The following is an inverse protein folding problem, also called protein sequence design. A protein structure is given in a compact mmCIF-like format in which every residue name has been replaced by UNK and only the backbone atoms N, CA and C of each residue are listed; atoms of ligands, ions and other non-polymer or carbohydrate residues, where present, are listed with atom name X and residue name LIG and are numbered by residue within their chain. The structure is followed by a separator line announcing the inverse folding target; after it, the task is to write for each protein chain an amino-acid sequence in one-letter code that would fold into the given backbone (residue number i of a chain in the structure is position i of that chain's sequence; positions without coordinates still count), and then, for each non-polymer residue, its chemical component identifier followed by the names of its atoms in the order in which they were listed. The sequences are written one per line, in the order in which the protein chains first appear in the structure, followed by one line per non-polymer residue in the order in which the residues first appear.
data_IF_632577098265
#
_entry.id   IF_632577098265
#
_cell.length_a   1.000
_cell.length_b   1.000
_cell.length_c   1.000
_cell.angle_alpha   90.00
_cell.angle_beta   90.00
_cell.angle_gamma   90.00
#
_symmetry.space_group_name_H-M   'P 1'
#
loop_
_entity.id
_entity.type
_entity.pdbx_description
1 polymer ?
#
# COMPACT_ATOMS: atom_id res chain seq x y z
N UNK A 1 20.08 1.33 -6.00
CA UNK A 1 20.29 1.33 -7.28
C UNK A 1 20.10 0.94 -8.44
N UNK A 2 20.21 -0.40 -8.59
CA UNK A 2 19.58 -1.12 -9.60
C UNK A 2 18.04 -1.20 -9.83
N UNK A 3 17.32 -1.31 -8.60
CA UNK A 3 15.74 -0.93 -9.09
C UNK A 3 15.27 0.50 -9.67
N UNK A 4 16.11 1.38 -8.95
CA UNK A 4 15.60 2.93 -9.42
C UNK A 4 16.35 3.06 -10.99
N UNK A 5 17.34 2.14 -11.20
CA UNK A 5 17.24 2.41 -12.77
C UNK A 5 16.94 1.49 -13.45
N UNK A 6 16.32 0.72 -13.25
CA UNK A 6 15.49 -0.35 -13.27
C UNK A 6 13.75 0.64 -14.10
N UNK A 7 13.45 0.88 -12.98
CA UNK A 7 12.46 1.64 -13.26
C UNK A 7 12.54 3.05 -13.65
N UNK A 8 13.65 3.95 -14.14
CA UNK A 8 13.51 4.98 -14.55
C UNK A 8 14.52 4.87 -16.22
N UNK A 9 15.22 4.13 -16.45
CA UNK A 9 15.74 4.05 -17.42
C UNK A 9 16.31 2.39 -18.33
N UNK A 10 15.27 1.77 -17.67
CA UNK A 10 15.40 0.55 -18.42
C UNK A 10 13.85 -0.23 -18.79
N UNK A 11 13.07 -0.37 -20.36
CA UNK A 11 12.01 -0.83 -19.99
C UNK A 11 11.33 -1.64 -19.50
N UNK A 12 9.81 -1.49 -19.23
CA UNK A 12 8.90 -2.45 -18.22
C UNK A 12 10.11 -3.78 -17.59
N UNK A 13 10.11 -4.22 -16.83
CA UNK A 13 10.98 -4.87 -16.54
C UNK A 13 10.08 -6.35 -15.42
N UNK A 14 9.09 -6.25 -14.81
CA UNK A 14 8.35 -6.96 -14.49
C UNK A 14 7.03 -7.08 -15.25
N UNK A 15 6.87 -8.31 -15.32
CA UNK A 15 5.64 -8.71 -16.20
C UNK A 15 5.12 -10.03 -15.28
N UNK A 16 3.60 -10.65 -15.39
CA UNK A 16 2.55 -10.58 -14.27
C UNK A 16 2.03 -11.54 -15.69
N UNK A 17 2.03 -12.92 -15.26
CA UNK A 17 1.84 -14.49 -15.98
C UNK A 17 0.45 -13.72 -16.35
N UNK A 18 -0.65 -13.38 -15.11
CA UNK A 18 -2.01 -13.57 -15.28
C UNK A 18 -2.62 -11.74 -14.97
N UNK A 19 -1.72 -10.78 -15.37
CA UNK A 19 -2.04 -9.57 -15.38
C UNK A 19 -1.49 -9.11 -14.30
N UNK A 20 -2.01 -7.80 -13.97
CA UNK A 20 -2.30 -7.01 -12.72
C UNK A 20 -3.78 -6.13 -12.63
N UNK A 21 -3.76 -5.81 -11.07
CA UNK A 21 -5.31 -4.95 -11.36
C UNK A 21 -5.87 -3.89 -12.36
N UNK A 22 -4.24 -3.42 -12.92
CA UNK A 22 -4.41 -2.18 -14.18
C UNK A 22 -4.32 -2.76 -15.56
N UNK A 23 -4.04 -4.00 -15.44
CA UNK A 23 -4.59 -4.83 -16.77
C UNK A 23 -5.42 -5.31 -16.90
N UNK A 24 -6.73 -6.03 -15.53
CA UNK A 24 -7.77 -6.43 -15.62
C UNK A 24 -8.54 -5.40 -15.95
N UNK A 25 -8.35 -4.05 -15.18
CA UNK A 25 -9.52 -2.94 -15.33
C UNK A 25 -9.45 -1.76 -16.09
N UNK A 26 -10.49 -1.17 -16.70
CA UNK A 26 -10.95 -0.33 -17.44
C UNK A 26 -10.02 0.64 -17.23
N UNK A 27 -8.72 1.38 -18.06
CA UNK A 27 -7.67 2.51 -17.57
C UNK A 27 -8.44 3.48 -16.70
N UNK A 28 -9.64 4.06 -17.19
CA UNK A 28 -10.75 5.18 -16.65
C UNK A 28 -10.96 5.07 -15.10
N UNK A 29 -10.72 3.47 -15.34
CA UNK A 29 -11.18 2.93 -13.58
C UNK A 29 -10.89 3.02 -12.91
N UNK A 30 -8.69 4.11 -12.41
CA UNK A 30 -7.87 3.50 -11.82
C UNK A 30 -6.97 4.98 -11.77
N UNK A 31 -6.66 5.37 -10.58
CA UNK A 31 -5.36 6.49 -10.91
C UNK A 31 -4.57 5.82 -10.00
N UNK A 32 -3.20 6.11 -10.58
CA UNK A 32 -1.80 6.47 -9.39
C UNK A 32 -1.29 7.32 -9.14
N UNK A 33 -1.39 7.67 -8.09
CA UNK A 33 -1.02 8.88 -7.08
C UNK A 33 0.90 8.78 -6.89
N UNK A 34 1.40 9.61 -7.42
CA UNK A 34 2.78 9.42 -6.88
C UNK A 34 3.47 10.22 -6.68
N UNK A 35 3.92 10.56 -5.29
CA UNK A 35 4.90 11.43 -4.25
C UNK A 35 6.30 11.71 -4.92
N UNK A 36 6.93 10.74 -5.64
CA UNK A 36 8.28 10.83 -6.23
C UNK A 36 8.22 10.23 -7.42
N UNK A 37 8.49 9.24 -7.52
CA UNK A 37 9.01 8.05 -8.22
C UNK A 37 7.78 6.99 -8.22
N UNK A 38 6.33 6.67 -9.01
CA UNK A 38 5.42 5.56 -9.37
C UNK A 38 6.93 4.29 -9.16
N UNK A 39 6.66 3.68 -8.11
CA UNK A 39 7.53 2.30 -8.48
C UNK A 39 6.41 1.59 -9.54
N UNK A 40 5.12 1.37 -9.49
CA UNK A 40 4.24 1.07 -10.57
C UNK A 40 4.59 1.50 -11.95
N UNK A 41 5.71 2.35 -12.58
CA UNK A 41 5.77 2.30 -13.77
C UNK A 41 7.06 0.97 -13.81
N UNK A 42 7.47 0.08 -12.95
CA UNK A 42 8.30 -0.98 -13.59
C UNK A 42 7.48 -1.79 -13.78
N UNK A 43 6.12 -1.98 -13.79
CA UNK A 43 5.13 -3.12 -14.18
C UNK A 43 5.01 -2.77 -15.95
N UNK A 44 5.07 -3.94 -16.73
CA UNK A 44 4.91 -3.85 -17.99
C UNK A 44 3.48 -3.52 -18.56
N UNK A 45 3.32 -2.72 -19.63
CA UNK A 45 2.45 -2.01 -20.15
C UNK A 45 2.17 -0.71 -19.03
N UNK A 46 2.64 -0.22 -17.99
CA UNK A 46 2.22 0.90 -17.60
C UNK A 46 3.43 1.80 -18.33
N UNK A 47 4.05 2.31 -19.15
CA UNK A 47 5.09 2.87 -19.98
C UNK A 47 3.78 3.08 -21.10
N UNK A 48 3.11 3.12 -21.25
CA UNK A 48 1.84 3.53 -22.25
C UNK A 48 0.53 4.22 -21.39
N UNK A 49 0.58 4.31 -20.18
CA UNK A 49 -0.69 4.80 -19.52
C UNK A 49 0.25 5.87 -18.49
N UNK A 50 1.24 6.43 -18.92
CA UNK A 50 1.44 7.60 -18.03
C UNK A 50 0.61 9.04 -17.55
N UNK A 51 -0.44 8.92 -18.85
CA UNK A 51 -1.57 10.06 -17.94
C UNK A 51 -2.16 9.33 -16.77
N UNK A 52 -2.42 8.27 -16.79
CA UNK A 52 -2.81 7.48 -15.20
C UNK A 52 -1.97 8.23 -13.82
N UNK A 53 -1.06 8.41 -14.01
CA UNK A 53 -0.08 8.83 -12.73
C UNK A 53 0.22 10.11 -12.98
N UNK A 54 -0.55 10.51 -11.98
CA UNK A 54 -0.41 12.04 -11.41
C UNK A 54 -0.02 12.26 -9.65
N UNK A 55 0.31 13.51 -10.05
CA UNK A 55 0.66 14.10 -8.75
C UNK A 55 -0.32 14.09 -7.20
N UNK A 56 -0.38 14.14 -5.77
CA UNK A 56 -0.81 14.28 -5.11
C UNK A 56 -2.00 15.42 -5.19
N UNK A 57 -1.96 16.76 -5.64
CA UNK A 57 -2.26 18.14 -5.94
C UNK A 57 -3.37 17.58 -6.78
N UNK A 58 -3.10 16.96 -7.94
CA UNK A 58 -4.15 16.35 -8.97
C UNK A 58 -5.57 15.77 -8.13
N UNK A 59 -5.41 14.63 -7.12
CA UNK A 59 -5.85 13.82 -6.21
C UNK A 59 -6.58 15.51 -5.19
N UNK A 60 -6.11 15.62 -4.88
CA UNK A 60 -6.96 16.57 -3.87
C UNK A 60 -7.09 17.66 -4.51
N UNK A 61 -6.95 18.35 -5.79
CA UNK A 61 -7.66 19.21 -6.32
C UNK A 61 -9.16 18.27 -7.47
N UNK A 62 -9.09 16.88 -7.30
CA UNK A 62 -10.08 16.21 -7.90
C UNK A 62 -11.18 15.77 -6.79
N UNK A 63 -10.72 15.68 -5.50
CA UNK A 63 -11.49 15.19 -4.73
C UNK A 63 -12.02 16.93 -4.16
N UNK A 64 -11.58 17.82 -3.92
CA UNK A 64 -11.77 18.95 -3.29
C UNK A 64 -13.10 19.96 -4.49
N UNK A 65 -12.84 19.30 -5.59
CA UNK A 65 -13.98 19.73 -7.17
C UNK A 65 -15.02 18.43 -6.76
N UNK A 66 -15.15 16.95 -6.30
CA UNK A 66 -15.80 16.32 -6.68
C UNK A 66 -15.61 15.96 -8.28
N UNK A 67 -15.30 15.98 -8.76
CA UNK A 67 -14.82 15.22 -10.06
C UNK A 67 -13.88 14.07 -10.29
N UNK A 68 -13.83 13.44 -9.52
CA UNK A 68 -13.21 12.07 -9.33
C UNK A 68 -13.74 10.94 -9.79
N UNK A 69 -13.24 10.29 -10.78
CA UNK A 69 -14.19 9.54 -11.35
C UNK A 69 -13.64 8.17 -11.51
N UNK A 70 -12.55 8.02 -10.81
CA UNK A 70 -11.61 6.65 -10.82
C UNK A 70 -12.22 5.85 -9.69
N UNK A 71 -12.52 4.64 -9.51
CA UNK A 71 -12.93 4.01 -8.66
C UNK A 71 -12.04 2.99 -8.04
N UNK A 72 -10.77 2.91 -8.52
CA UNK A 72 -9.75 2.38 -7.72
C UNK A 72 -8.20 3.28 -7.81
N UNK A 73 -7.91 3.66 -6.57
CA UNK A 73 -6.71 4.91 -6.69
C UNK A 73 -5.71 4.71 -5.82
N UNK A 74 -4.22 4.14 -6.31
CA UNK A 74 -3.34 3.35 -5.55
C UNK A 74 -2.22 5.00 -5.02
N UNK A 75 -2.31 4.86 -4.11
CA UNK A 75 -1.31 6.05 -3.68
C UNK A 75 0.06 5.72 -3.27
N UNK A 76 1.26 5.93 -4.03
CA UNK A 76 2.89 6.03 -3.78
C UNK A 76 3.09 6.84 -2.96
N UNK A 77 3.09 6.85 -2.22
CA UNK A 77 4.09 8.31 -1.04
C UNK A 77 5.72 8.25 -1.50
N UNK A 78 6.05 9.16 -1.29
CA UNK A 78 7.24 9.74 -1.36
C UNK A 78 8.46 9.24 -0.84
N UNK A 79 9.42 8.55 -1.71
CA UNK A 79 10.15 7.39 -1.09
C UNK A 79 11.62 8.39 -0.45
N UNK A 80 11.99 9.07 -1.62
CA UNK A 80 13.41 10.12 -1.48
C UNK A 80 13.99 8.95 -2.10
N UNK A 81 13.39 8.17 -3.08
CA UNK A 81 14.86 6.99 -3.84
C UNK A 81 15.53 7.03 -4.20
N UNK A 82 16.00 8.26 -4.97
CA UNK A 82 16.83 9.03 -5.74
C UNK A 82 17.95 9.35 -4.75
N UNK A 83 17.80 9.64 -3.63
CA UNK A 83 18.77 9.70 -2.59
C UNK A 83 19.36 8.51 -1.38
N UNK A 84 18.78 8.58 -0.49
CA UNK A 84 18.66 7.90 0.90
C UNK A 84 17.43 7.44 1.69
N UNK A 85 16.29 7.56 1.13
CA UNK A 85 15.09 7.57 1.83
C UNK A 85 14.87 8.54 2.74
N UNK A 86 15.66 9.68 3.57
CA UNK A 86 15.76 9.86 4.74
C UNK A 86 14.30 11.23 4.90
N UNK A 87 14.34 11.83 3.17
CA UNK A 87 13.75 13.04 3.49
C UNK A 87 11.94 12.77 2.73
N UNK A 88 11.84 11.14 2.66
CA UNK A 88 10.26 10.76 1.93
C UNK A 88 9.18 10.82 3.09
N UNK A 89 7.81 10.68 2.84
CA UNK A 89 6.87 10.14 3.71
C UNK A 89 6.09 8.92 3.54
N UNK A 90 6.60 7.88 3.23
CA UNK A 90 6.55 6.59 3.46
C UNK A 90 6.66 5.85 4.68
N UNK A 91 7.05 6.35 6.19
CA UNK A 91 7.51 6.02 6.97
C UNK A 91 8.61 4.85 6.85
N UNK A 92 9.30 4.64 5.98
CA UNK A 92 10.34 3.57 5.79
C UNK A 92 11.48 4.18 6.89
N UNK A 93 12.32 2.67 7.14
CA UNK A 93 13.68 2.84 8.31
C UNK A 93 14.02 4.05 7.63
N UNK A 94 14.98 4.94 8.74
CA UNK A 94 16.11 6.25 8.28
C UNK A 94 14.80 7.99 7.61
N UNK A 95 13.27 7.33 7.60
CA UNK A 95 12.57 8.28 7.93
C UNK A 95 11.93 9.04 8.56
N UNK A 96 11.49 10.29 8.92
CA UNK A 96 10.67 10.58 9.94
C UNK A 96 8.87 10.08 9.41
N UNK A 97 8.79 9.54 10.72
CA UNK A 97 7.41 8.90 10.83
C UNK A 97 6.14 10.25 10.66
N UNK A 98 6.30 11.21 11.13
CA UNK A 98 5.70 12.33 11.21
C UNK A 98 5.09 12.99 9.72
N UNK A 99 6.37 12.85 9.08
CA UNK A 99 5.75 13.21 7.25
C UNK A 99 4.75 12.20 6.86
N UNK A 100 5.02 10.89 7.23
CA UNK A 100 3.93 9.74 6.88
C UNK A 100 2.46 10.28 7.59
N UNK A 101 2.46 10.46 8.69
CA UNK A 101 1.43 10.48 9.67
C UNK A 101 0.92 12.09 8.77
N UNK A 102 1.72 12.71 8.68
CA UNK A 102 1.09 13.99 7.57
C UNK A 102 0.27 13.59 6.63
N UNK A 103 1.05 12.49 5.41
CA UNK A 103 -0.14 12.03 4.25
C UNK A 103 -0.91 11.54 4.47
N UNK A 104 -1.29 10.78 5.83
CA UNK A 104 -2.36 9.88 6.46
C UNK A 104 -3.49 10.87 6.29
N UNK A 105 -3.03 11.96 7.33
CA UNK A 105 -4.03 12.88 7.59
C UNK A 105 -4.61 13.94 6.20
N UNK A 106 -3.53 14.05 5.71
CA UNK A 106 -4.06 15.08 4.24
C UNK A 106 -5.09 14.26 3.18
N UNK A 107 -4.67 12.15 3.28
CA UNK A 107 -5.61 11.67 2.02
C UNK A 107 -6.73 11.57 2.84
N UNK A 108 -6.90 11.18 4.85
CA UNK A 108 -7.71 11.25 5.20
C UNK A 108 -8.79 12.62 4.88
N UNK A 109 -8.47 13.78 5.49
CA UNK A 109 -9.03 14.88 5.49
C UNK A 109 -9.72 15.69 4.27
N UNK A 110 -9.17 14.89 2.86
CA UNK A 110 -9.81 14.99 1.70
C UNK A 110 -10.74 14.32 1.07
N UNK A 111 -10.76 12.94 1.52
CA UNK A 111 -11.37 11.79 1.23
C UNK A 111 -12.50 12.61 2.05
N UNK A 112 -12.80 12.35 3.34
CA UNK A 112 -13.75 12.84 4.42
C UNK A 112 -14.17 14.13 4.21
N UNK A 113 -13.65 15.21 3.85
CA UNK A 113 -14.49 16.36 3.53
C UNK A 113 -14.90 16.55 1.57
N UNK A 114 -15.13 15.43 0.66
CA UNK A 114 -15.85 15.30 -0.47
C UNK A 114 -16.70 14.37 -0.48
N UNK A 115 -17.50 14.64 -1.35
CA UNK A 115 -18.80 14.16 -1.68
C UNK A 115 -18.29 12.18 -1.86
N UNK A 116 -17.14 12.07 -1.82
CA UNK A 116 -17.38 10.34 -2.19
C UNK A 116 -17.03 9.41 -0.64
N UNK A 117 -16.75 10.45 0.08
CA UNK A 117 -17.13 10.28 1.68
C UNK A 117 -17.90 8.76 2.00
N UNK A 118 -18.85 9.00 1.68
CA UNK A 118 -20.40 8.12 1.89
C UNK A 118 -20.07 7.00 1.04
N UNK A 119 -19.50 6.80 0.47
CA UNK A 119 -18.88 5.59 -0.72
C UNK A 119 -17.65 5.36 -1.07
N UNK A 120 -16.92 5.58 0.04
CA UNK A 120 -15.35 4.93 -0.05
C UNK A 120 -14.97 4.41 1.10
N UNK A 121 -13.73 3.70 0.77
CA UNK A 121 -12.77 2.83 1.77
C UNK A 121 -11.40 3.16 1.29
N UNK A 122 -11.05 3.60 2.37
CA UNK A 122 -9.23 4.06 2.64
C UNK A 122 -8.74 2.55 3.27
N UNK A 123 -8.08 2.00 2.65
CA UNK A 123 -7.09 0.76 2.95
C UNK A 123 -5.94 1.34 3.11
N UNK A 124 -5.56 1.72 4.42
CA UNK A 124 -3.87 2.10 5.15
C UNK A 124 -3.22 0.83 5.45
N UNK A 125 -2.17 0.08 4.46
CA UNK A 125 -1.34 -1.06 4.81
C UNK A 125 0.13 -0.93 4.49
N UNK A 126 0.94 -1.23 4.84
CA UNK A 126 2.12 -0.84 4.91
C UNK A 126 2.98 -2.84 4.19
N UNK A 127 4.05 -2.29 3.60
CA UNK A 127 4.50 -3.15 2.81
C UNK A 127 5.22 -4.32 3.30
N UNK A 128 6.24 -3.67 4.13
CA UNK A 128 6.85 -4.69 5.44
C UNK A 128 6.58 -4.44 6.78
N UNK A 129 7.24 -5.21 7.58
CA UNK A 129 7.50 -4.87 8.87
C UNK A 129 8.49 -3.86 9.39
N UNK A 130 9.32 -3.79 8.57
CA UNK A 130 10.50 -2.58 8.80
C UNK A 130 12.02 -3.26 9.77
N UNK A 131 11.70 -4.52 10.20
CA UNK A 131 12.92 -5.15 11.02
C UNK A 131 12.91 -5.31 12.03
N UNK A 132 10.93 -4.45 12.34
CA UNK A 132 11.04 -4.72 13.93
C UNK A 132 10.51 -6.49 14.63
N UNK A 133 10.89 -6.66 15.83
CA UNK A 133 10.23 -7.78 16.40
C UNK A 133 8.61 -7.96 16.39
N UNK A 134 7.98 -8.81 15.93
CA UNK A 134 6.59 -9.39 16.23
C UNK A 134 6.57 -10.59 16.48
N UNK A 135 5.60 -10.65 17.73
CA UNK A 135 5.38 -12.00 18.41
C UNK A 135 5.29 -13.05 17.88
N UNK A 136 3.92 -12.86 16.90
CA UNK A 136 3.32 -13.61 16.16
C UNK A 136 4.57 -14.84 15.11
N UNK A 137 4.26 -15.65 15.26
CA UNK A 137 4.86 -16.67 14.09
C UNK A 137 4.06 -16.44 12.72
N UNK A 138 4.85 -16.32 11.73
CA UNK A 138 4.12 -16.30 10.53
C UNK A 138 3.53 -17.45 9.85
N UNK A 139 2.38 -17.52 9.86
CA UNK A 139 1.32 -18.53 9.16
C UNK A 139 1.86 -18.89 8.18
N UNK A 140 0.84 -20.59 7.93
CA UNK A 140 1.19 -21.11 6.11
C UNK A 140 0.45 -20.41 5.57
N UNK A 141 0.18 -20.32 4.11
CA UNK A 141 -0.60 -19.63 2.80
C UNK A 141 -0.29 -20.40 2.05
N UNK A 142 -1.94 -20.10 0.80
CA UNK A 142 -1.13 -20.84 -0.15
C UNK A 142 -0.20 -20.26 -0.96
N UNK A 143 0.76 -20.90 -1.61
CA UNK A 143 1.52 -20.55 -3.18
C UNK A 143 0.65 -20.07 -4.03
N UNK A 144 1.39 -18.81 -4.40
CA UNK A 144 0.52 -17.81 -5.60
C UNK A 144 0.69 -18.74 -6.63
N UNK A 145 1.52 -19.83 -6.87
CA UNK A 145 0.75 -21.31 -7.99
C UNK A 145 1.15 -20.68 -9.50
N UNK A 146 1.72 -19.89 -10.09
CA UNK A 146 1.89 -20.17 -11.23
C UNK A 146 3.17 -20.78 -11.69
N UNK A 147 3.14 -21.33 -13.06
CA UNK A 147 4.66 -21.75 -13.95
C UNK A 147 5.89 -21.26 -12.97
N UNK A 148 5.33 -20.04 -13.14
CA UNK A 148 6.94 -19.70 -13.09
C UNK A 148 7.66 -19.94 -11.44
N UNK A 149 6.79 -20.12 -10.38
CA UNK A 149 7.03 -19.96 -9.08
C UNK A 149 7.90 -21.34 -9.04
N UNK A 150 7.87 -22.41 -9.64
CA UNK A 150 8.79 -23.02 -10.11
C UNK A 150 10.22 -23.61 -10.43
N UNK A 151 10.23 -22.05 -11.07
CA UNK A 151 11.85 -21.54 -11.49
C UNK A 151 12.09 -20.63 -10.26
N UNK A 152 11.82 -20.41 -9.55
CA UNK A 152 11.20 -19.62 -8.04
C UNK A 152 11.70 -19.85 -7.24
N UNK A 153 11.81 -21.25 -6.62
CA UNK A 153 12.17 -22.47 -5.38
C UNK A 153 14.07 -22.12 -5.24
N UNK A 154 14.22 -21.03 -5.94
CA UNK A 154 16.14 -20.89 -5.47
C UNK A 154 15.81 -21.13 -3.50
N UNK A 155 16.97 -21.72 -3.21
CA UNK A 155 17.04 -22.14 -1.90
C UNK A 155 15.86 -22.68 -1.23
N UNK A 156 15.16 -23.78 -1.62
CA UNK A 156 13.90 -24.23 -1.60
C UNK A 156 12.84 -23.47 -0.53
N UNK A 157 12.77 -22.44 -0.80
CA UNK A 157 11.55 -21.63 -0.26
C UNK A 157 10.08 -21.92 -1.12
N UNK A 158 9.17 -22.51 -0.68
CA UNK A 158 8.14 -22.74 -1.19
C UNK A 158 6.96 -21.66 -1.53
N UNK A 159 7.44 -20.68 -0.96
CA UNK A 159 6.05 -19.57 -0.58
C UNK A 159 4.63 -19.87 0.20
N UNK A 160 4.34 -20.89 0.95
CA UNK A 160 3.77 -21.56 1.35
C UNK A 160 3.57 -21.02 2.62
N UNK A 161 3.95 -19.78 3.14
CA UNK A 161 4.04 -18.76 4.38
C UNK A 161 4.08 -17.87 4.18
N UNK A 162 3.59 -16.96 5.26
CA UNK A 162 3.27 -15.27 4.90
C UNK A 162 4.40 -14.82 5.45
N UNK A 163 4.44 -13.36 5.15
CA UNK A 163 5.59 -12.65 6.11
C UNK A 163 5.68 -12.17 7.85
N UNK A 164 6.64 -11.59 8.33
CA UNK A 164 5.52 -10.67 9.46
C UNK A 164 5.02 -9.86 8.99
N UNK A 165 3.53 -9.66 10.37
CA UNK A 165 2.67 -9.64 10.50
C UNK A 165 3.30 -7.67 10.21
N UNK A 166 2.47 -6.96 9.55
CA UNK A 166 2.09 -5.57 9.41
C UNK A 166 0.72 -5.15 9.64
N UNK A 167 0.90 -3.44 9.84
CA UNK A 167 -0.26 -2.95 10.39
C UNK A 167 -1.57 -2.90 9.16
N UNK A 168 -2.79 -3.07 9.36
CA UNK A 168 -3.55 -2.73 8.44
C UNK A 168 -5.16 -1.73 9.11
N UNK A 169 -5.21 -0.95 8.49
CA UNK A 169 -6.52 0.29 8.65
C UNK A 169 -6.97 0.24 7.88
N UNK A 170 -8.72 -0.06 8.04
CA UNK A 170 -9.89 0.03 7.00
C UNK A 170 -10.67 1.41 7.39
N UNK A 171 -10.73 2.48 6.86
CA UNK A 171 -11.34 3.44 7.06
C UNK A 171 -12.77 3.27 5.97
N UNK A 172 -13.90 3.83 6.64
CA UNK A 172 -14.95 3.85 6.02
C UNK A 172 -16.00 4.26 6.66
N UNK A 173 -17.13 5.35 6.13
CA UNK A 173 -18.62 5.36 6.83
C UNK A 173 -19.13 3.84 7.24
N UNK A 174 -18.99 2.76 6.41
CA UNK A 174 -19.55 1.51 6.54
C UNK A 174 -19.28 0.83 7.77
N UNK A 175 -17.77 0.80 8.20
CA UNK A 175 -17.17 0.33 9.31
C UNK A 175 -17.85 0.69 10.57
N UNK A 176 -18.61 -0.35 11.85
CA UNK A 176 -18.80 -0.09 13.26
C UNK A 176 -17.80 0.77 13.84
N UNK A 177 -18.07 1.85 14.95
CA UNK A 177 -16.70 2.76 15.69
C UNK A 177 -15.97 1.55 16.34
N UNK A 178 -15.39 1.63 16.95
CA UNK A 178 -14.09 1.03 17.78
C UNK A 178 -14.11 -0.28 17.04
N UNK A 179 -14.48 -0.89 15.79
CA UNK A 179 -13.98 -2.23 15.38
C UNK A 179 -12.61 -2.44 15.53
N UNK A 180 -12.24 -3.91 15.89
CA UNK A 180 -10.93 -4.27 16.14
C UNK A 180 -11.42 -6.00 14.80
N UNK A 181 -10.35 -6.18 14.28
CA UNK A 181 -10.66 -7.42 13.66
C UNK A 181 -9.48 -7.98 14.10
N UNK A 182 -10.17 -9.30 13.52
CA UNK A 182 -8.85 -10.59 14.37
C UNK A 182 -8.41 -11.90 13.02
N UNK A 183 -9.39 -11.40 11.64
CA UNK A 183 -9.36 -12.01 10.52
C UNK A 183 -7.97 -12.14 9.93
N UNK A 184 -7.36 -13.05 9.61
CA UNK A 184 -6.29 -12.92 9.13
C UNK A 184 -5.88 -12.52 7.38
N UNK A 185 -5.15 -11.61 7.39
CA UNK A 185 -5.18 -10.96 5.99
C UNK A 185 -3.83 -10.84 6.00
N UNK A 186 -3.67 -10.90 3.83
CA UNK A 186 -2.48 -10.74 3.60
C UNK A 186 -2.59 -9.40 1.91
N UNK A 187 -1.32 -8.89 1.82
CA UNK A 187 -1.32 -8.09 0.62
C UNK A 187 -2.37 -8.26 -0.65
N UNK A 188 -2.23 -9.42 -0.55
CA UNK A 188 -3.33 -10.03 -1.69
C UNK A 188 -4.98 -9.85 -1.23
N UNK A 189 -5.36 -9.94 -0.22
CA UNK A 189 -6.83 -9.47 0.49
C UNK A 189 -6.81 -7.70 -0.06
N UNK A 190 -5.97 -6.99 -0.50
CA UNK A 190 -6.16 -5.75 -1.05
C UNK A 190 -6.96 -6.27 -2.69
N UNK A 191 -6.05 -6.69 -3.24
CA UNK A 191 -6.61 -7.93 -4.77
C UNK A 191 -7.90 -7.87 -4.76
N UNK A 192 -8.80 -9.23 -3.32
CA UNK A 192 -9.75 -9.79 -2.78
C UNK A 192 -10.67 -8.15 -2.97
N UNK A 193 -10.16 -7.65 -2.05
CA UNK A 193 -11.21 -6.68 -1.54
C UNK A 193 -11.96 -5.78 -3.08
N UNK A 194 -10.74 -5.27 -3.50
CA UNK A 194 -11.00 -4.51 -5.13
C UNK A 194 -11.54 -5.43 -6.17
N UNK A 195 -11.59 -6.15 -5.87
CA UNK A 195 -12.34 -7.61 -7.09
C UNK A 195 -13.94 -7.38 -6.59
N UNK A 196 -14.20 -7.35 -5.47
CA UNK A 196 -15.26 -7.37 -4.80
C UNK A 196 -16.39 -6.24 -4.49
N UNK A 197 -15.41 -4.99 -3.87
CA UNK A 197 -16.37 -3.79 -4.10
C UNK A 197 -16.55 -3.22 -6.13
N UNK A 198 -15.55 -3.72 -6.64
CA UNK A 198 -15.55 -3.29 -8.11
C UNK A 198 -16.33 -4.14 -8.93
N UNK A 199 -17.03 -5.21 -8.28
CA UNK A 199 -17.83 -5.90 -9.39
C UNK A 199 -17.09 -6.96 -10.24
N UNK A 200 -16.01 -7.44 -10.44
CA UNK A 200 -14.77 -7.75 -10.90
C UNK A 200 -15.01 -9.51 -11.25
N UNK A 201 -16.19 -9.75 -10.40
CA UNK A 201 -16.85 -11.39 -10.70
C UNK A 201 -15.12 -12.19 -10.70
N UNK A 202 -14.55 -12.04 -9.72
CA UNK A 202 -12.75 -12.89 -9.67
C UNK A 202 -12.14 -12.37 -10.72
N UNK A 203 -12.16 -11.89 -11.31
CA UNK A 203 -11.08 -11.19 -12.48
C UNK A 203 -9.52 -10.91 -12.20
N UNK A 204 -9.58 -10.35 -10.66
CA UNK A 204 -8.40 -10.22 -10.14
C UNK A 204 -7.98 -11.04 -9.31
N UNK A 205 -8.81 -12.87 -9.69
CA UNK A 205 -8.14 -13.91 -9.09
C UNK A 205 -6.86 -14.39 -9.46
N UNK A 206 -5.38 -13.55 -9.79
CA UNK A 206 -4.64 -13.74 -10.60
C UNK A 206 -3.56 -14.82 -9.98
N UNK A 207 -3.81 -15.17 -8.60
CA UNK A 207 -3.11 -16.30 -7.97
C UNK A 207 -3.59 -17.23 -7.29
N UNK A 208 -3.06 -18.39 -7.35
CA UNK A 208 -4.29 -19.16 -6.10
C UNK A 208 -3.79 -18.47 -4.59
N UNK A 209 -3.41 -17.46 -4.31
CA UNK A 209 -2.84 -17.23 -3.18
C UNK A 209 -4.01 -15.95 -3.41
N UNK A 210 -4.40 -15.03 -4.18
CA UNK A 210 -5.23 -14.29 -4.25
C UNK A 210 -6.52 -14.72 -4.02
N UNK A 211 -6.84 -15.87 -4.55
CA UNK A 211 -8.43 -16.69 -4.67
C UNK A 211 -8.49 -16.79 -3.81
N UNK A 212 -7.30 -17.70 -2.31
CA UNK A 212 -8.08 -17.98 -0.90
C UNK A 212 -7.50 -16.80 -0.35
N UNK A 213 -7.52 -15.87 -0.48
CA UNK A 213 -7.08 -14.33 0.55
C UNK A 213 -8.79 -14.32 0.95
N UNK A 214 -8.52 -14.01 1.80
CA UNK A 214 -9.40 -13.16 2.78
C UNK A 214 -9.69 -11.23 2.38
N UNK A 215 -10.87 -10.64 2.85
CA UNK A 215 -11.46 -9.55 1.97
C UNK A 215 -11.87 -9.10 3.24
N UNK A 216 -11.67 -7.15 2.90
CA UNK A 216 -12.05 -6.30 3.80
C UNK A 216 -13.49 -5.82 4.12
N UNK A 217 -14.15 -6.38 2.68
CA UNK A 217 -15.84 -5.88 2.50
C UNK A 217 -16.57 -6.53 3.79
N UNK A 218 -16.18 -7.77 4.61
CA UNK A 218 -16.53 -7.82 5.90
C UNK A 218 -16.78 -7.28 7.00
N UNK A 219 -16.30 -6.23 7.29
CA UNK A 219 -15.89 -5.26 7.71
C UNK A 219 -16.77 -3.57 7.55
N UNK A 220 -17.28 -3.48 6.41
CA UNK A 220 -18.29 -3.01 5.49
C UNK A 220 -19.89 -3.36 6.09
N UNK A 221 -19.73 -3.42 7.87
CA UNK A 221 -21.17 -4.12 7.92
C UNK A 221 -22.37 -3.58 8.15
N UNK A 222 -22.24 -1.97 7.99
CA UNK A 222 -23.30 -1.24 8.11
C UNK A 222 -24.47 -1.11 7.60
N UNK A 223 -25.77 -0.70 7.41
CA UNK A 223 -26.43 -1.12 5.95
C UNK A 223 -26.18 0.29 5.69
N UNK A 224 -26.40 1.41 6.58
CA UNK A 224 -26.18 2.86 5.77
C UNK A 224 -24.57 3.06 6.51
N UNK A 225 -24.10 4.48 5.91
CA UNK A 225 -23.20 5.32 6.36
C UNK A 225 -23.43 6.08 7.31
N UNK A 226 -22.35 6.01 8.22
CA UNK A 226 -22.17 6.75 9.12
C UNK A 226 -22.00 8.62 8.96
N UNK A 227 -23.11 9.21 9.89
CA UNK A 227 -23.12 10.26 9.43
C UNK A 227 -22.36 11.22 10.17
N UNK A 228 -21.39 11.02 11.26
CA UNK A 228 -20.29 11.18 12.20
C UNK A 228 -19.17 10.54 11.36
N UNK A 229 -18.48 11.82 10.77
CA UNK A 229 -17.40 11.68 10.18
C UNK A 229 -16.14 11.82 11.39
N UNK A 230 -15.22 11.02 11.46
CA UNK A 230 -14.20 10.74 12.83
C UNK A 230 -13.39 11.72 12.77
N UNK A 231 -12.40 12.70 13.54
CA UNK A 231 -11.52 13.28 13.90
C UNK A 231 -10.31 12.42 13.55
N UNK A 232 -9.65 12.81 12.32
CA UNK A 232 -8.25 12.24 12.52
C UNK A 232 -7.70 13.19 13.12
N UNK A 233 -6.47 12.34 14.01
CA UNK A 233 -5.76 13.39 14.57
C UNK A 233 -4.57 13.68 14.07
N UNK A 234 -4.63 15.12 14.96
CA UNK A 234 -3.27 15.83 14.37
C UNK A 234 -1.53 15.42 14.66
N UNK A 235 -1.09 15.06 13.27
CA UNK A 235 0.09 14.78 13.75
C UNK A 235 1.15 16.03 13.79
N UNK A 236 2.12 15.10 14.33
CA UNK A 236 3.20 16.41 14.95
C UNK A 236 4.05 16.84 13.96
N UNK A 237 4.06 18.47 14.12
CA UNK A 237 5.13 18.84 13.02
C UNK A 237 6.48 18.77 12.95
N UNK A 238 6.90 18.76 11.83
CA UNK A 238 8.21 18.57 11.65
C UNK A 238 8.97 19.80 11.59
N UNK A 239 8.40 21.26 11.98
CA UNK A 239 8.78 22.14 11.90
C UNK A 239 9.33 22.62 13.46
N UNK A 240 10.66 22.99 13.49
CA UNK A 240 11.41 23.06 14.65
C UNK A 240 11.34 22.03 15.79
N UNK A 241 11.27 20.89 15.21
CA UNK A 241 11.22 20.12 16.34
C UNK A 241 12.08 19.03 16.20
N UNK A 242 13.37 18.79 16.24
CA UNK A 242 14.25 17.78 16.12
C UNK A 242 14.06 16.48 15.95
N UNK A 243 14.31 15.62 14.81
CA UNK A 243 13.46 14.27 14.35
C UNK A 243 13.50 13.38 16.08
N UNK A 244 12.76 12.38 16.58
CA UNK A 244 12.88 11.57 18.09
C UNK A 244 14.27 10.75 17.00
N UNK A 245 15.48 11.02 17.99
CA UNK A 245 16.82 9.79 17.59
C UNK A 245 16.52 8.27 18.47
N UNK A 246 16.33 7.62 17.70
CA UNK A 246 16.90 6.36 18.85
C UNK A 246 17.78 6.51 19.67
N UNK A 247 17.62 6.91 20.94
CA UNK A 247 18.73 7.33 21.90
C UNK A 247 19.85 5.40 22.10
N UNK A 248 20.06 5.02 21.66
CA UNK A 248 20.98 4.01 21.54
C UNK A 248 22.92 4.35 20.50
N UNK A 249 23.36 4.16 20.73
CA UNK A 249 24.96 3.85 20.08
C UNK A 249 24.41 2.65 19.14
N UNK A 250 24.51 2.74 17.40
CA UNK A 250 24.72 1.64 16.79
C UNK A 250 25.05 0.46 17.53
N UNK A 251 24.37 -0.82 17.47
CA UNK A 251 25.06 -1.65 18.04
C UNK A 251 26.19 -2.11 16.91
N UNK A 252 27.21 -2.54 17.60
CA UNK A 252 28.45 -2.90 16.39
C UNK A 252 27.79 -4.26 15.17
N UNK A 253 28.00 -3.66 13.81
CA UNK A 253 27.58 -4.82 13.20
C UNK A 253 27.04 -6.06 13.71
N UNK A 254 26.30 -6.45 13.45
CA UNK A 254 25.76 -8.33 13.90
C UNK A 254 25.59 -8.37 13.07
N UNK A 255 26.28 -9.58 12.18
CA UNK A 255 26.02 -10.12 11.04
C UNK A 255 24.70 -11.06 11.00
N UNK A 256 23.72 -11.17 11.88
CA UNK A 256 22.72 -11.40 11.98
C UNK A 256 21.65 -9.98 12.10
N UNK A 257 21.82 -9.09 12.42
CA UNK A 257 21.14 -8.01 11.91
C UNK A 257 20.45 -7.60 10.45
N UNK A 258 19.00 -7.60 10.29
CA UNK A 258 18.98 -7.29 9.14
C UNK A 258 19.69 -6.06 8.27
N UNK A 259 19.84 -5.90 6.69
CA UNK A 259 20.52 -5.08 6.17
C UNK A 259 20.47 -3.53 6.74
N UNK A 260 19.20 -2.75 6.95
CA UNK A 260 18.93 -1.66 7.40
C UNK A 260 19.16 -1.39 8.48
N UNK A 261 19.62 -2.29 9.35
CA UNK A 261 20.61 -2.34 10.68
C UNK A 261 21.78 -1.39 10.73
N UNK A 262 22.69 -1.39 9.75
CA UNK A 262 23.54 -0.85 8.62
C UNK A 262 23.79 0.29 8.36
N UNK A 263 22.90 0.95 8.26
CA UNK A 263 22.86 2.79 8.09
C UNK A 263 22.52 3.53 9.22
#
# INVERSE_FOLDING_TARGET
MQFLEAVLFNAPIFTFLNGTVFSKSQASDWLIVQGDVAQTRGIYGMQHLLSRIVGMDTLLSRLASNSLAEKFIFIESTYDAKKDFRNGNSMHPAGDVRKGEALVKQVYDAISASNVWSSSVLLLVFDEHGGFFDQVTPPTAVPPGSDENARLKTHNFSFDRLGVRVPAIVVSPFVPAGTIDHSLYDHTSVLKTTDKLLGLNGFLGLTARVRAADDFTKKLSLSNPRTEVPVCPTPITTAGATRPTSGGAPRSKDPFLPLYAHH
#
